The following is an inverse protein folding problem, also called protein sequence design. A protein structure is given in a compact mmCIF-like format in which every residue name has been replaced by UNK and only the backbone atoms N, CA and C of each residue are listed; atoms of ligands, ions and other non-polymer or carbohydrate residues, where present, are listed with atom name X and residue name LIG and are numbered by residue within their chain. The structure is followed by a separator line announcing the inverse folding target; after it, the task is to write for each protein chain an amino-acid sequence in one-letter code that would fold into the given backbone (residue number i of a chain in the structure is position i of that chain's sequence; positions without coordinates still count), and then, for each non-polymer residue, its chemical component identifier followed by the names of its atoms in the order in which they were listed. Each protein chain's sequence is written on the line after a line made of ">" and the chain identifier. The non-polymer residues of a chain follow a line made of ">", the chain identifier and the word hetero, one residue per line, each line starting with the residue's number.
data_IF_716950204658
#
_entry.id   IF_716950204658
#
_cell.length_a   1.000
_cell.length_b   1.000
_cell.length_c   1.000
_cell.angle_alpha   90.00
_cell.angle_beta   90.00
_cell.angle_gamma   90.00
#
_symmetry.space_group_name_H-M   'P 1'
#
loop_
_entity.id
_entity.type
_entity.pdbx_description
1 polymer ?
#
# COMPACT_ATOMS: atom_id res chain seq x y z
N UNK A 1 41.45 8.76 -8.28
CA UNK A 1 40.03 8.47 -8.72
C UNK A 1 38.90 7.74 -7.53
N UNK A 2 38.40 8.18 -6.95
CA UNK A 2 37.36 8.05 -5.56
C UNK A 2 35.87 7.32 -5.88
N UNK A 3 35.94 6.11 -6.15
CA UNK A 3 34.23 5.57 -6.65
C UNK A 3 33.45 5.80 -5.26
N UNK A 4 32.39 6.44 -5.23
CA UNK A 4 31.58 6.91 -4.06
C UNK A 4 31.02 5.55 -4.30
N UNK A 5 30.96 5.15 -3.42
CA UNK A 5 29.91 3.71 -3.07
C UNK A 5 28.80 4.30 -2.75
N UNK A 6 27.59 4.27 -3.59
CA UNK A 6 25.92 4.76 -3.14
C UNK A 6 25.56 3.35 -2.53
N UNK A 7 25.70 3.37 -1.15
CA UNK A 7 24.87 2.64 -0.51
C UNK A 7 23.90 2.58 -0.32
N UNK A 8 22.82 1.87 -0.95
CA UNK A 8 21.53 2.06 -0.71
C UNK A 8 20.92 1.62 0.24
N UNK A 9 20.27 2.39 0.95
CA UNK A 9 19.81 2.50 2.15
C UNK A 9 18.43 1.47 1.94
N UNK A 10 18.44 -0.18 2.88
CA UNK A 10 17.68 -0.78 2.71
C UNK A 10 16.46 -0.01 3.63
N UNK A 11 15.36 -0.41 3.22
CA UNK A 11 14.42 0.57 3.84
C UNK A 11 13.87 0.06 5.44
N UNK A 12 13.94 0.56 6.42
CA UNK A 12 13.43 0.11 7.74
C UNK A 12 12.07 -0.65 8.10
N UNK A 13 12.55 -1.76 8.31
CA UNK A 13 11.52 -2.82 8.59
C UNK A 13 10.35 -1.97 8.74
N UNK A 14 9.85 -1.06 9.28
CA UNK A 14 8.66 -0.48 9.57
C UNK A 14 7.73 0.16 8.22
N UNK A 15 8.94 0.72 7.09
CA UNK A 15 8.36 0.77 5.62
C UNK A 15 7.82 -0.40 4.97
N UNK A 16 8.65 -1.41 4.99
CA UNK A 16 8.33 -3.20 4.66
C UNK A 16 6.83 -3.84 5.15
N UNK A 17 6.66 -3.05 6.61
CA UNK A 17 5.42 -3.50 7.24
C UNK A 17 4.08 -2.82 6.70
N UNK A 18 4.28 -1.41 6.36
CA UNK A 18 3.30 -0.50 6.11
C UNK A 18 3.15 -0.97 4.75
N UNK A 19 4.04 -1.31 3.60
CA UNK A 19 3.98 -1.66 2.46
C UNK A 19 3.05 -2.94 2.29
N UNK A 20 3.19 -3.99 2.62
CA UNK A 20 2.68 -5.54 2.90
C UNK A 20 1.31 -4.64 3.49
N UNK A 21 0.84 -3.54 4.13
CA UNK A 21 -0.24 -3.95 4.50
C UNK A 21 -1.32 -2.74 3.59
N UNK A 22 -0.88 -2.17 2.73
CA UNK A 22 -1.26 -1.69 1.54
C UNK A 22 -1.62 -2.62 0.66
N UNK A 23 -0.51 -3.69 0.50
CA UNK A 23 -1.01 -4.33 -0.87
C UNK A 23 -2.22 -5.35 -0.08
N UNK A 24 -2.20 -5.31 1.70
CA UNK A 24 -3.14 -6.57 1.75
C UNK A 24 -4.71 -5.41 1.74
N UNK A 25 -4.53 -4.08 1.82
CA UNK A 25 -6.14 -2.93 1.58
C UNK A 25 -6.50 -3.32 0.02
N UNK A 26 -4.94 -2.89 -0.69
CA UNK A 26 -5.64 -3.60 -2.22
C UNK A 26 -6.67 -4.47 -2.81
N UNK A 27 -6.00 -5.78 -2.03
CA UNK A 27 -6.78 -6.95 -2.19
C UNK A 27 -7.98 -7.24 -1.88
N UNK A 28 -8.54 -6.27 -0.21
CA UNK A 28 -9.62 -6.28 0.21
C UNK A 28 -10.68 -5.20 -0.72
N UNK A 29 -9.99 -3.96 -0.81
CA UNK A 29 -10.52 -3.36 -1.70
C UNK A 29 -11.06 -3.69 -3.48
N UNK A 30 -10.46 -4.28 -3.78
CA UNK A 30 -10.52 -5.46 -4.84
C UNK A 30 -11.86 -6.47 -5.41
N UNK A 31 -11.67 -7.19 -3.73
CA UNK A 31 -12.58 -8.08 -3.16
C UNK A 31 -14.16 -7.18 -3.01
N UNK A 32 -13.87 -6.24 -2.30
CA UNK A 32 -15.29 -5.26 -2.33
C UNK A 32 -15.90 -4.97 -3.64
N UNK A 33 -14.94 -3.83 -4.59
CA UNK A 33 -15.03 -3.42 -5.70
C UNK A 33 -15.65 -4.44 -6.49
N UNK A 34 -15.45 -5.42 -6.84
CA UNK A 34 -15.85 -6.53 -7.92
C UNK A 34 -16.43 -7.47 -7.08
N UNK A 35 -16.62 -7.58 -5.93
CA UNK A 35 -17.15 -8.99 -5.74
C UNK A 35 -18.25 -8.63 -4.61
N UNK A 36 -18.30 -7.52 -4.22
CA UNK A 36 -20.03 -6.68 -2.96
C UNK A 36 -19.24 -7.34 -2.09
N UNK A 37 -18.06 -8.07 -1.32
CA UNK A 37 -17.56 -8.33 -0.49
C UNK A 37 -17.75 -7.62 1.12
N UNK A 38 -17.77 -8.23 2.05
CA UNK A 38 -18.06 -7.45 3.20
C UNK A 38 -16.40 -7.58 3.58
N UNK A 39 -16.43 -5.89 4.16
CA UNK A 39 -15.31 -5.68 5.09
C UNK A 39 -14.87 -6.67 6.21
N UNK A 40 -15.24 -7.00 6.81
CA UNK A 40 -14.94 -7.67 7.93
C UNK A 40 -14.88 -9.50 7.53
N UNK A 41 -15.55 -9.94 6.66
CA UNK A 41 -14.79 -11.19 5.80
C UNK A 41 -13.89 -11.39 5.26
N UNK A 42 -13.30 -10.00 4.57
CA UNK A 42 -12.06 -9.61 3.72
C UNK A 42 -10.83 -9.55 4.87
N UNK A 43 -11.21 -8.84 5.68
CA UNK A 43 -9.99 -8.99 6.97
C UNK A 43 -9.86 -9.83 7.53
N UNK A 44 -11.10 -10.86 7.89
CA UNK A 44 -10.57 -11.96 8.44
C UNK A 44 -9.77 -12.70 7.78
N UNK A 45 -10.27 -13.47 6.50
CA UNK A 45 -9.68 -13.98 5.24
C UNK A 45 -8.17 -13.18 5.30
N UNK A 46 -7.79 -12.45 4.85
CA UNK A 46 -6.73 -11.64 4.72
C UNK A 46 -5.32 -12.27 6.53
N UNK A 47 -6.04 -11.76 7.28
CA UNK A 47 -5.43 -12.15 8.28
C UNK A 47 -4.93 -13.29 8.88
N UNK A 48 -5.76 -14.23 8.76
CA UNK A 48 -5.62 -15.85 8.82
C UNK A 48 -4.26 -16.33 8.13
N UNK A 49 -4.49 -15.74 6.53
CA UNK A 49 -3.12 -15.74 5.35
C UNK A 49 -1.92 -15.17 6.34
N UNK A 50 -2.07 -13.88 6.72
CA UNK A 50 -0.62 -13.59 7.28
C UNK A 50 -0.65 -14.74 8.65
N UNK A 51 -1.42 -14.66 9.65
CA UNK A 51 -1.00 -15.34 10.52
C UNK A 51 -0.21 -16.53 10.32
N UNK A 52 -1.17 -17.32 9.40
CA UNK A 52 -0.19 -18.80 8.50
C UNK A 52 0.21 -18.83 7.91
N UNK A 53 1.51 -17.43 7.70
CA UNK A 53 2.67 -17.20 6.95
C UNK A 53 4.07 -16.80 8.09
N UNK A 54 3.81 -18.13 8.73
CA UNK A 54 4.68 -18.64 10.23
C UNK A 54 5.97 -18.56 9.32
N UNK A 55 7.48 -18.56 9.91
CA UNK A 55 8.36 -18.69 8.98
C UNK A 55 8.83 -20.34 8.42
N UNK A 56 7.87 -20.94 8.22
CA UNK A 56 8.70 -22.25 8.01
C UNK A 56 8.11 -22.49 6.53
N UNK A 57 7.64 -21.45 5.47
CA UNK A 57 6.68 -21.98 4.20
C UNK A 57 8.29 -20.70 3.12
N UNK A 58 9.05 -20.59 3.22
CA UNK A 58 9.99 -19.73 2.39
C UNK A 58 10.93 -21.07 2.00
N UNK A 59 11.50 -21.80 2.48
CA UNK A 59 12.41 -22.63 2.73
C UNK A 59 12.05 -24.46 1.86
N UNK A 60 10.61 -24.11 1.42
CA UNK A 60 10.01 -25.47 0.55
C UNK A 60 11.19 -25.36 -0.58
N UNK A 61 11.85 -24.52 -1.46
CA UNK A 61 12.90 -24.74 -2.45
C UNK A 61 14.22 -25.36 -2.21
N UNK A 62 14.98 -25.01 -1.14
CA UNK A 62 16.52 -25.80 -1.03
C UNK A 62 16.29 -26.62 -0.35
N UNK A 63 16.20 -27.87 -0.06
CA UNK A 63 17.22 -29.07 0.13
C UNK A 63 16.93 -28.93 1.54
N UNK A 64 16.63 -30.41 2.43
CA UNK A 64 17.14 -30.72 3.62
C UNK A 64 18.44 -30.57 4.03
N UNK A 65 18.64 -29.82 5.52
CA UNK A 65 19.75 -29.89 6.06
C UNK A 65 20.06 -29.11 6.98
N UNK A 66 20.02 -29.11 8.52
CA UNK A 66 20.08 -28.38 9.90
C UNK A 66 18.82 -27.64 10.67
N UNK A 67 18.53 -28.56 11.09
CA UNK A 67 18.00 -28.10 12.80
C UNK A 67 18.78 -26.62 13.34
N UNK A 68 18.67 -25.19 12.69
CA UNK A 68 19.73 -24.24 13.47
C UNK A 68 17.98 -23.21 13.75
N UNK A 69 17.81 -23.37 15.51
CA UNK A 69 17.01 -21.93 15.40
C UNK A 69 17.17 -20.67 14.89
N UNK A 70 16.31 -20.16 14.20
CA UNK A 70 16.53 -18.75 13.87
C UNK A 70 17.16 -17.79 14.56
N UNK A 71 17.99 -16.93 14.28
CA UNK A 71 18.57 -16.27 14.93
C UNK A 71 18.19 -14.76 15.37
N UNK A 72 18.50 -14.16 16.41
CA UNK A 72 17.83 -12.87 16.58
C UNK A 72 17.36 -11.86 15.42
N UNK A 73 18.53 -11.90 14.62
CA UNK A 73 18.70 -11.43 13.04
C UNK A 73 17.52 -12.11 12.77
N UNK A 74 17.33 -12.92 11.92
CA UNK A 74 16.68 -13.66 11.29
C UNK A 74 14.99 -13.36 11.69
N UNK A 75 14.69 -13.82 13.26
CA UNK A 75 13.28 -13.25 13.87
C UNK A 75 12.54 -11.77 13.46
N UNK A 76 14.06 -11.01 13.77
CA UNK A 76 13.50 -9.55 13.49
C UNK A 76 13.28 -9.14 11.84
N UNK A 77 14.12 -9.81 10.57
CA UNK A 77 13.68 -9.92 9.70
C UNK A 77 12.61 -10.22 9.22
N UNK A 78 12.01 -11.37 10.22
CA UNK A 78 10.59 -12.13 9.77
C UNK A 78 9.59 -11.38 9.90
N UNK A 79 10.07 -10.54 11.38
CA UNK A 79 9.06 -9.61 11.86
C UNK A 79 9.04 -8.44 10.89
N UNK A 80 10.05 -8.01 10.50
CA UNK A 80 9.87 -7.17 9.32
C UNK A 80 9.29 -7.26 8.07
N UNK A 81 9.07 -8.30 8.01
CA UNK A 81 8.25 -8.72 7.18
C UNK A 81 6.80 -8.91 7.00
N UNK A 82 6.07 -8.90 7.96
CA UNK A 82 4.70 -9.06 8.78
C UNK A 82 4.39 -7.45 8.23
N UNK A 83 3.02 -7.76 7.70
CA UNK A 83 2.11 -6.35 7.45
C UNK A 83 1.53 -6.13 8.68
N UNK A 84 1.97 -4.24 9.01
CA UNK A 84 1.18 -3.74 10.12
C UNK A 84 -0.19 -3.86 9.72
N UNK A 85 -1.02 -4.80 10.46
CA UNK A 85 -2.39 -4.87 10.48
C UNK A 85 -3.24 -4.13 11.35
N UNK A 86 -2.40 -3.10 12.23
CA UNK A 86 -3.16 -1.76 12.53
C UNK A 86 -3.66 -0.95 11.45
N UNK A 87 -2.70 -0.74 10.67
CA UNK A 87 -2.42 0.22 9.08
C UNK A 87 -3.01 -0.20 8.32
N UNK A 88 -3.26 -1.60 8.11
CA UNK A 88 -4.32 -2.50 6.69
C UNK A 88 -5.86 -2.10 7.62
N UNK A 89 -6.03 -2.66 8.61
CA UNK A 89 -7.40 -2.24 9.14
C UNK A 89 -7.89 -0.78 8.80
N UNK A 90 -7.30 0.03 9.39
CA UNK A 90 -7.53 1.87 9.12
C UNK A 90 -7.63 1.90 7.58
N UNK A 91 -6.93 1.75 6.72
CA UNK A 91 -7.01 1.40 5.25
C UNK A 91 -8.18 0.77 4.68
N UNK A 92 -7.96 -0.35 5.16
CA UNK A 92 -9.40 -1.12 4.23
C UNK A 92 -10.27 -0.54 4.68
N UNK A 93 -11.01 -0.71 5.85
CA UNK A 93 -11.99 0.31 6.56
C UNK A 93 -12.45 1.46 5.88
N UNK A 94 -11.72 1.94 6.33
CA UNK A 94 -11.40 3.86 6.22
C UNK A 94 -11.75 4.17 5.01
N UNK A 95 -11.44 3.26 3.72
CA UNK A 95 -11.57 3.32 2.53
C UNK A 95 -12.81 3.29 2.16
N UNK A 96 -13.13 1.94 2.63
CA UNK A 96 -14.92 2.08 2.63
C UNK A 96 -15.31 2.82 2.74
N UNK A 97 -15.85 2.88 4.27
CA UNK A 97 -16.34 3.71 4.78
C UNK A 97 -16.79 5.32 4.23
N UNK A 98 -15.18 5.61 4.17
CA UNK A 98 -15.51 7.01 3.45
C UNK A 98 -15.22 7.18 1.62
N UNK A 99 -15.63 5.99 1.20
CA UNK A 99 -15.40 5.44 -0.46
C UNK A 99 -16.22 6.89 -1.02
N UNK A 100 -17.55 7.39 -0.94
CA UNK A 100 -18.17 8.15 -1.55
C UNK A 100 -17.91 9.76 -1.90
N UNK A 101 -16.85 9.78 -0.39
CA UNK A 101 -16.23 11.00 0.15
C UNK A 101 -15.06 11.59 -1.09
N UNK A 102 -14.21 9.87 -1.03
CA UNK A 102 -12.85 10.00 -1.41
C UNK A 102 -12.78 10.28 -3.38
N UNK A 103 -13.79 9.05 -3.50
CA UNK A 103 -14.24 9.36 -5.04
C UNK A 103 -14.62 10.80 -5.55
N UNK A 104 -15.53 11.84 -4.35
CA UNK A 104 -15.61 13.12 -4.69
C UNK A 104 -13.96 13.98 -4.99
N UNK A 105 -13.33 13.50 -4.00
CA UNK A 105 -12.38 13.79 -4.09
C UNK A 105 -10.89 13.96 -5.10
N UNK A 106 -11.42 13.24 -5.90
CA UNK A 106 -10.47 12.45 -6.74
C UNK A 106 -10.93 12.67 -8.17
N UNK A 107 -12.42 12.73 -8.09
CA UNK A 107 -13.30 12.30 -9.71
C UNK A 107 -13.10 13.85 -10.53
N UNK A 108 -12.22 15.04 -10.09
CA UNK A 108 -12.00 15.92 -10.96
C UNK A 108 -10.87 16.27 -11.63
N UNK A 109 -10.01 14.93 -11.52
CA UNK A 109 -8.96 14.49 -11.66
C UNK A 109 -8.98 13.38 -12.34
N UNK A 110 -9.98 13.08 -12.74
CA UNK A 110 -9.85 11.51 -13.59
C UNK A 110 -10.53 12.29 -15.06
N UNK A 111 -10.05 11.56 -15.92
CA UNK A 111 -9.94 12.01 -17.35
C UNK A 111 -11.25 11.19 -17.96
N UNK A 112 -11.95 9.86 -17.01
CA UNK A 112 -12.88 9.00 -17.67
C UNK A 112 -13.93 9.12 -16.62
N UNK A 113 -14.89 8.35 -16.64
CA UNK A 113 -16.05 8.23 -15.65
C UNK A 113 -15.63 7.00 -14.75
N UNK A 114 -15.61 7.41 -13.34
CA UNK A 114 -15.37 6.21 -12.27
C UNK A 114 -15.58 4.90 -12.82
N UNK A 115 -16.45 4.31 -13.16
CA UNK A 115 -17.10 3.01 -13.60
C UNK A 115 -16.35 2.50 -14.44
N UNK A 116 -15.67 3.25 -15.72
CA UNK A 116 -14.34 3.20 -17.02
C UNK A 116 -12.92 2.81 -15.88
N UNK A 117 -12.19 3.09 -14.79
CA UNK A 117 -11.43 2.69 -13.98
C UNK A 117 -11.33 1.26 -13.61
N UNK A 118 -10.14 0.71 -13.82
CA UNK A 118 -9.80 -0.52 -13.43
C UNK A 118 -10.29 -0.75 -11.98
N UNK A 119 -10.88 -2.01 -11.74
CA UNK A 119 -10.99 -2.18 -10.22
C UNK A 119 -8.99 -1.95 -9.36
N UNK A 120 -8.39 -2.44 -10.14
CA UNK A 120 -7.12 -2.17 -9.27
C UNK A 120 -6.66 -0.55 -9.09
N UNK A 121 -7.18 0.10 -10.28
CA UNK A 121 -6.59 1.73 -10.32
C UNK A 121 -7.33 2.53 -9.26
N UNK A 122 -8.72 2.18 -9.40
CA UNK A 122 -10.22 2.35 -8.31
C UNK A 122 -9.36 2.18 -7.21
N UNK A 123 -9.14 1.09 -6.18
CA UNK A 123 -8.74 0.39 -5.22
C UNK A 123 -7.42 1.18 -4.74
N UNK A 124 -6.52 2.03 -5.76
CA UNK A 124 -5.12 2.01 -5.32
C UNK A 124 -5.08 3.98 -5.26
N UNK A 125 -6.51 4.55 -6.00
CA UNK A 125 -7.18 5.93 -5.64
C UNK A 125 -7.45 5.92 -4.11
N UNK A 126 -8.07 5.05 -3.83
CA UNK A 126 -9.33 4.98 -2.68
C UNK A 126 -8.20 4.87 -1.56
N UNK A 127 -6.84 3.96 -1.86
CA UNK A 127 -5.76 4.03 -0.87
C UNK A 127 -5.69 5.52 -0.31
N UNK A 128 -4.87 5.59 -1.33
CA UNK A 128 -3.51 7.21 -1.42
C UNK A 128 -4.92 8.45 -1.00
N UNK A 129 -5.99 8.54 -1.51
CA UNK A 129 -6.84 9.38 -1.09
C UNK A 129 -7.19 9.12 0.44
N UNK A 130 -7.25 8.27 0.72
CA UNK A 130 -8.08 8.30 2.28
C UNK A 130 -6.60 8.37 3.05
N UNK A 131 -5.54 7.89 2.75
CA UNK A 131 -3.98 8.07 3.54
C UNK A 131 -3.55 9.80 3.64
N UNK A 132 -4.15 10.23 2.25
CA UNK A 132 -3.73 12.28 2.51
C UNK A 132 -5.15 12.45 3.21
N UNK A 133 -6.16 12.29 3.24
CA UNK A 133 -6.96 12.91 4.36
C UNK A 133 -7.41 12.45 5.15
N UNK A 134 -7.16 11.48 5.75
CA UNK A 134 -7.11 11.01 7.00
C UNK A 134 -5.78 10.24 7.86
N UNK A 135 -4.05 10.41 6.74
CA UNK A 135 -3.42 9.99 7.78
C UNK A 135 -2.17 11.20 7.92
N UNK A 136 -2.62 12.23 8.19
CA UNK A 136 -2.04 13.47 8.49
C UNK A 136 -0.09 13.30 8.49
N UNK A 137 -0.04 11.63 9.60
CA UNK A 137 1.25 11.78 10.06
C UNK A 137 2.06 10.75 8.80
N UNK A 138 1.45 10.35 7.51
CA UNK A 138 2.21 10.07 6.70
C UNK A 138 2.36 11.39 5.46
N UNK A 139 4.10 11.78 5.57
CA UNK A 139 4.16 12.68 4.41
C UNK A 139 3.39 12.25 3.10
N UNK A 140 3.01 13.36 2.20
CA UNK A 140 2.18 13.28 1.24
C UNK A 140 3.06 12.18 -0.20
N UNK A 141 4.17 12.65 0.05
CA UNK A 141 5.44 12.12 -1.02
C UNK A 141 5.41 10.86 -0.65
N UNK A 142 5.22 10.19 0.45
CA UNK A 142 5.65 9.26 0.74
C UNK A 142 4.05 8.12 0.04
N UNK A 143 2.88 8.75 0.43
CA UNK A 143 1.63 8.19 -0.13
C UNK A 143 1.50 7.80 -1.23
N UNK A 144 1.84 8.99 -2.19
CA UNK A 144 1.86 8.91 -3.50
C UNK A 144 2.83 7.95 -4.12
N UNK A 145 3.87 7.83 -3.10
CA UNK A 145 5.23 6.49 -3.85
C UNK A 145 4.89 4.94 -3.72
N UNK A 146 3.99 5.36 -2.62
CA UNK A 146 3.49 3.71 -2.17
C UNK A 146 2.38 3.19 -3.27
N UNK A 147 1.39 4.44 -3.05
CA UNK A 147 0.28 4.15 -4.60
C UNK A 147 1.06 3.67 -5.89
N UNK A 148 2.28 4.52 -6.21
CA UNK A 148 2.58 4.22 -7.67
C UNK A 148 3.19 2.67 -7.64
N UNK A 149 4.09 2.52 -6.32
CA UNK A 149 4.89 0.92 -6.41
C UNK A 149 3.57 0.16 -6.35
N UNK A 150 1.99 0.44 -5.98
CA UNK A 150 1.21 -0.72 -5.91
C UNK A 150 1.16 -0.78 -7.52
N UNK A 151 0.15 0.31 -7.89
CA UNK A 151 -0.09 0.44 -9.33
C UNK A 151 0.90 -0.15 -10.54
N UNK A 152 2.71 -0.42 -9.77
CA UNK A 152 3.67 -1.23 -10.89
C UNK A 152 3.36 -2.50 -10.93
N UNK A 153 3.20 -2.74 -9.53
CA UNK A 153 3.12 -4.36 -8.96
C UNK A 153 1.94 -4.54 -9.28
N UNK A 154 0.83 -4.62 -9.46
CA UNK A 154 -0.59 -5.03 -9.74
C UNK A 154 -1.74 -4.25 -10.49
N UNK A 155 -1.07 -2.83 -11.56
CA UNK A 155 -1.81 -2.40 -12.31
C UNK A 155 -1.25 -2.56 -14.40
N UNK A 156 -2.13 -2.08 -14.63
CA UNK A 156 -1.63 -2.38 -15.86
C UNK A 156 -0.25 -1.13 -16.21
N UNK A 157 0.83 -1.38 -17.28
CA UNK A 157 1.68 -1.10 -17.86
C UNK A 157 1.84 0.79 -17.82
N UNK A 158 1.06 1.20 -17.81
CA UNK A 158 0.86 2.43 -17.89
C UNK A 158 -0.08 3.12 -16.35
N UNK A 159 -0.40 2.23 -15.75
CA UNK A 159 -1.62 2.84 -14.81
C UNK A 159 -0.73 3.70 -13.61
N UNK A 160 0.74 3.34 -13.42
CA UNK A 160 1.33 3.86 -12.42
C UNK A 160 1.44 5.49 -12.86
N UNK A 161 1.57 6.01 -13.75
CA UNK A 161 1.96 7.31 -14.45
C UNK A 161 0.57 7.77 -14.18
N UNK A 162 -1.10 6.92 -14.64
CA UNK A 162 -1.88 8.17 -14.20
C UNK A 162 -2.38 8.13 -12.90
N UNK A 163 -2.55 7.32 -11.80
CA UNK A 163 -2.02 7.04 -10.31
C UNK A 163 -1.26 8.30 -9.75
N UNK A 164 -0.36 8.44 -10.28
CA UNK A 164 0.82 9.76 -9.78
C UNK A 164 -0.15 10.66 -10.17
N UNK A 165 -0.44 11.17 -11.43
CA UNK A 165 -0.70 12.19 -11.77
C UNK A 165 -2.39 12.76 -11.26
N UNK A 166 -3.11 11.85 -10.94
CA UNK A 166 -4.21 12.31 -10.21
C UNK A 166 -4.07 12.29 -8.48
N UNK A 167 -3.26 11.52 -7.91
CA UNK A 167 -2.86 11.46 -6.37
C UNK A 167 -2.16 12.94 -6.26
N UNK A 168 -1.47 13.58 -7.24
CA UNK A 168 -0.54 14.76 -7.21
C UNK A 168 -1.38 16.13 -6.87
N UNK A 169 -2.89 15.75 -8.04
CA UNK A 169 -3.60 16.87 -7.80
C UNK A 169 -4.52 17.11 -6.33
N UNK A 170 -5.02 15.67 -5.93
CA UNK A 170 -5.52 15.41 -4.98
C UNK A 170 -4.97 15.59 -3.93
N UNK A 171 -3.29 15.46 -3.75
CA UNK A 171 -2.83 16.43 -2.59
C UNK A 171 -2.60 17.66 -2.48
N UNK A 172 -2.36 18.07 -3.82
CA UNK A 172 -2.41 19.83 -4.02
C UNK A 172 -3.90 20.37 -3.63
N UNK A 173 -4.60 20.19 -3.31
CA UNK A 173 -6.18 20.47 -2.83
C UNK A 173 -6.39 20.05 -1.36
N UNK A 174 -6.07 18.70 -0.68
CA UNK A 174 -5.97 17.93 0.28
C UNK A 174 -5.31 18.56 1.16
N UNK A 175 -3.62 18.87 0.42
CA UNK A 175 -2.41 19.31 1.79
C UNK A 175 -1.75 20.02 1.25
N UNK A 176 -2.86 21.08 0.52
CA UNK A 176 -1.75 22.59 -0.08
C UNK A 176 -0.74 23.20 0.85
N UNK A 177 -0.59 23.33 2.07
CA UNK A 177 0.22 23.99 2.58
C UNK A 177 2.02 22.87 2.46
N UNK A 178 1.21 21.74 2.66
CA UNK A 178 2.40 20.24 3.00
C UNK A 178 2.88 20.98 1.25
N UNK A 179 2.79 20.63 0.00
CA UNK A 179 3.12 20.76 -1.21
C UNK A 179 3.47 22.38 -1.51
N UNK A 180 3.37 23.05 -0.65
CA UNK A 180 3.70 24.25 -1.04
C UNK A 180 4.91 24.71 -0.34
N UNK A 181 5.68 23.96 1.05
CA UNK A 181 6.69 23.63 1.38
C UNK A 181 7.40 23.01 0.49
N UNK A 182 7.15 22.22 -0.20
CA UNK A 182 8.18 21.05 -0.83
C UNK A 182 8.35 21.46 -1.59
N UNK A 183 8.08 22.96 -2.55
CA UNK A 183 8.37 23.30 -4.05
C UNK A 183 9.66 24.64 -3.83
N UNK A 184 9.88 24.43 -2.59
CA UNK A 184 10.91 25.72 -2.29
C UNK A 184 11.85 25.53 -2.28
#
# INVERSE_FOLDING_TARGET
>A
MAVTDASEKKPSGNHSARRRAREFALQGLYQWLVGGADAAAVEGELQEREMSRGPANESASKSAQETTHPTATERTAALARRADMAHFRQVLHGAIDHAAELRADFAPFIDRDIKQLSPVEHAILLIGSYELKHCAEIPYRVVINEAVELAKSFGGAEGFKYVNGVLDRVAQQLRASETQRAGR
#
